data_IF_517332961014
#
_entry.id   IF_517332961014
#
_cell.length_a   1.000
_cell.length_b   1.000
_cell.length_c   1.000
_cell.angle_alpha   90.00
_cell.angle_beta   90.00
_cell.angle_gamma   90.00
#
_symmetry.space_group_name_H-M   'P 1'
#
loop_
_entity.id
_entity.type
_entity.pdbx_description
1 polymer ?
#
# COMPACT_ATOMS: atom_id res chain seq x y z
N UNK A 1 15.01 4.96 8.57
CA UNK A 1 14.92 3.73 8.51
C UNK A 1 13.03 3.56 8.28
N UNK A 2 12.71 3.10 7.45
CA UNK A 2 11.29 2.68 7.25
C UNK A 2 10.78 1.51 7.41
N UNK A 3 10.24 0.96 8.19
CA UNK A 3 9.64 -0.41 8.14
C UNK A 3 7.95 -0.94 7.56
N UNK A 4 8.35 -2.16 7.21
CA UNK A 4 7.03 -2.49 6.55
C UNK A 4 6.59 -3.65 6.99
N UNK A 5 4.90 -3.40 7.35
CA UNK A 5 4.35 -4.70 8.11
C UNK A 5 3.98 -5.50 7.09
N UNK A 6 4.44 -6.50 7.34
CA UNK A 6 4.13 -7.52 6.32
C UNK A 6 2.76 -8.70 6.75
N UNK A 7 2.21 -8.81 6.06
CA UNK A 7 0.64 -10.42 6.05
C UNK A 7 -0.62 -9.58 6.36
N UNK A 8 -0.87 -8.65 6.28
CA UNK A 8 -1.54 -7.90 6.30
C UNK A 8 -3.09 -8.54 5.74
N UNK A 9 -4.18 -9.23 6.17
CA UNK A 9 -5.16 -9.85 5.63
C UNK A 9 -6.71 -9.28 5.74
N UNK A 10 -6.27 -8.36 6.66
CA UNK A 10 -7.67 -7.48 6.75
C UNK A 10 -7.65 -6.10 6.92
N UNK A 11 -8.80 -5.45 7.16
CA UNK A 11 -8.84 -4.38 7.19
C UNK A 11 -8.54 -3.38 8.11
N UNK A 12 -9.31 -4.05 9.09
CA UNK A 12 -9.40 -3.80 10.95
C UNK A 12 -7.52 -3.99 10.84
N UNK A 13 -6.68 -5.28 10.38
CA UNK A 13 -5.18 -5.06 10.82
C UNK A 13 -4.20 -3.88 9.71
N UNK A 14 -4.94 -3.36 9.10
CA UNK A 14 -4.11 -2.07 8.27
C UNK A 14 -4.32 -1.23 8.88
N UNK A 15 -5.48 -0.89 9.23
CA UNK A 15 -5.77 0.83 10.12
C UNK A 15 -5.30 0.37 11.76
N UNK A 16 -5.20 -0.94 12.13
CA UNK A 16 -4.50 -0.85 13.72
C UNK A 16 -2.62 -0.65 13.36
N UNK A 17 -2.39 -0.96 12.51
CA UNK A 17 -0.94 -0.59 12.06
C UNK A 17 -0.33 0.66 11.59
N UNK A 18 -1.76 1.23 10.70
CA UNK A 18 -1.54 2.68 10.23
C UNK A 18 -1.54 3.51 11.53
N UNK A 19 -2.66 3.33 13.16
CA UNK A 19 -2.41 3.90 14.15
C UNK A 19 -1.09 4.27 15.05
N UNK A 20 -0.38 2.17 14.89
CA UNK A 20 0.79 2.22 15.56
C UNK A 20 2.16 3.16 14.68
N UNK A 21 2.15 3.79 13.87
CA UNK A 21 2.62 4.66 12.73
C UNK A 21 3.14 3.90 12.00
N UNK A 22 3.21 2.77 11.16
CA UNK A 22 3.13 2.37 9.89
C UNK A 22 2.86 2.71 9.19
N UNK A 23 3.60 2.86 8.18
CA UNK A 23 3.74 3.92 6.78
C UNK A 23 3.42 3.08 5.14
N UNK A 24 4.08 1.68 5.14
CA UNK A 24 3.99 0.49 4.56
C UNK A 24 3.47 -0.66 5.38
N UNK A 25 3.16 -1.26 4.19
CA UNK A 25 2.30 -2.71 4.39
C UNK A 25 2.06 -3.12 3.24
N UNK A 26 1.86 -4.87 3.45
CA UNK A 26 2.35 -5.44 2.50
C UNK A 26 1.30 -7.10 3.06
N UNK A 27 0.12 -7.55 1.85
CA UNK A 27 -0.87 -8.62 2.34
C UNK A 27 -1.65 -8.68 1.57
N UNK A 28 -2.54 -10.05 2.07
CA UNK A 28 -3.89 -10.21 0.84
C UNK A 28 -4.57 -9.32 0.82
N UNK A 29 -4.98 -8.59 1.75
CA UNK A 29 -6.20 -7.06 2.05
C UNK A 29 -5.89 -5.83 0.63
N UNK A 30 -4.40 -5.50 0.51
CA UNK A 30 -4.06 -4.80 -0.73
C UNK A 30 -3.50 -5.31 -1.91
N UNK A 31 -3.33 -6.67 -2.00
CA UNK A 31 -3.43 -7.73 -3.26
C UNK A 31 -3.18 -8.98 -3.26
N UNK A 32 -3.38 -10.33 -3.48
CA UNK A 32 -2.68 -11.44 -3.87
C UNK A 32 -1.84 -11.49 -4.88
N UNK A 33 -1.09 -12.20 -4.97
CA UNK A 33 0.42 -12.62 -5.29
C UNK A 33 -0.21 -12.53 -6.91
N UNK A 34 0.68 -11.58 -7.78
CA UNK A 34 -0.07 -11.33 -9.40
C UNK A 34 1.07 -11.85 -10.27
N UNK A 35 0.73 -12.10 -11.27
CA UNK A 35 1.78 -12.65 -12.52
C UNK A 35 2.52 -11.61 -12.97
N UNK A 36 3.52 -11.12 -13.36
CA UNK A 36 4.46 -10.41 -13.79
C UNK A 36 3.74 -9.21 -14.57
N UNK A 37 3.21 -9.75 -15.71
CA UNK A 37 2.31 -8.62 -16.75
C UNK A 37 1.58 -7.99 -16.07
N UNK A 38 0.99 -8.66 -15.04
CA UNK A 38 -0.17 -8.03 -14.60
C UNK A 38 0.74 -6.54 -13.51
N UNK A 39 1.29 -6.93 -13.09
CA UNK A 39 2.33 -5.57 -12.36
C UNK A 39 2.53 -4.62 -13.01
N UNK A 40 3.01 -5.12 -14.19
CA UNK A 40 4.04 -3.88 -15.44
C UNK A 40 2.58 -3.31 -16.06
N UNK A 41 1.10 -3.88 -15.71
CA UNK A 41 0.09 -3.04 -16.03
C UNK A 41 -0.25 -1.90 -14.92
N UNK A 42 -0.20 -2.76 -13.72
CA UNK A 42 -0.45 -1.78 -12.45
C UNK A 42 0.55 -0.50 -12.69
N UNK A 43 2.05 -1.21 -12.91
CA UNK A 43 2.82 -0.05 -12.82
C UNK A 43 2.31 0.99 -14.04
N UNK A 44 2.37 0.91 -15.00
CA UNK A 44 2.24 1.41 -15.76
C UNK A 44 1.34 2.94 -15.92
N UNK A 45 1.77 3.70 -16.20
CA UNK A 45 1.15 5.38 -16.44
C UNK A 45 0.47 5.94 -14.84
N UNK A 46 1.96 5.44 -13.63
CA UNK A 46 1.80 6.22 -12.72
C UNK A 46 3.31 6.94 -12.97
N UNK A 47 2.85 8.24 -12.90
CA UNK A 47 4.11 9.10 -12.58
C UNK A 47 4.26 9.36 -11.35
N UNK A 48 5.65 8.70 -10.38
CA UNK A 48 6.02 9.87 -9.64
C UNK A 48 6.42 10.79 -9.46
N UNK A 49 5.51 11.96 -9.03
CA UNK A 49 5.98 13.28 -8.83
C UNK A 49 7.25 13.07 -8.79
N UNK A 50 7.82 14.17 -9.23
CA UNK A 50 9.60 14.43 -8.72
C UNK A 50 9.75 15.37 -7.90
N UNK A 51 9.77 14.61 -6.44
CA UNK A 51 9.67 15.16 -5.13
C UNK A 51 9.38 13.87 -4.34
N UNK A 52 10.37 13.47 -3.64
CA UNK A 52 10.27 12.44 -2.56
C UNK A 52 10.15 13.84 -1.30
N UNK A 53 9.53 13.64 -0.59
CA UNK A 53 9.40 12.77 0.77
C UNK A 53 7.94 12.37 1.30
N UNK A 54 6.93 13.03 0.93
CA UNK A 54 5.39 12.95 1.24
C UNK A 54 4.58 11.84 0.15
N UNK A 55 4.60 10.48 0.92
CA UNK A 55 4.12 9.14 -0.16
C UNK A 55 2.40 9.60 -0.19
N UNK A 56 2.09 10.72 0.25
CA UNK A 56 0.20 11.20 -0.28
C UNK A 56 -0.30 10.30 1.20
N UNK A 57 -0.77 11.09 2.23
CA UNK A 57 -1.93 11.24 2.77
C UNK A 57 -2.59 10.02 2.74
N UNK A 58 -2.69 8.29 3.47
CA UNK A 58 -3.30 7.12 3.53
C UNK A 58 -4.44 7.52 3.79
N UNK A 59 -5.57 7.63 3.15
CA UNK A 59 -7.17 7.92 3.99
C UNK A 59 -7.97 6.40 3.28
N UNK A 60 -7.70 5.78 4.87
CA UNK A 60 -8.69 4.70 4.95
C UNK A 60 -9.37 3.97 4.19
N UNK A 61 -10.55 5.40 3.93
CA UNK A 61 -11.69 5.19 3.26
C UNK A 61 -11.87 5.22 1.43
N UNK A 62 -10.12 4.70 0.90
CA UNK A 62 -9.88 4.77 -0.42
C UNK A 62 -9.89 3.53 -1.21
N UNK A 63 -10.48 2.34 -0.10
CA UNK A 63 -10.38 1.29 -0.51
C UNK A 63 -11.51 0.25 -0.81
N UNK A 64 -12.47 1.37 -0.56
CA UNK A 64 -13.77 0.64 -0.72
C UNK A 64 -14.51 1.25 -2.07
N UNK A 65 -14.25 0.05 -2.73
CA UNK A 65 -14.93 -0.11 -4.30
C UNK A 65 -14.76 -1.54 -4.81
#
# INVERSE_FOLDING_TARGET
MRAVAEGVETADQAERLYQLGYRLAQGFHFARPLPPAEIERRLAGRSVPAGGDDPGRWEPSSLAS
#
